data_IF_146909451867
#
_entry.id   IF_146909451867
#
_cell.length_a   1.000
_cell.length_b   1.000
_cell.length_c   1.000
_cell.angle_alpha   90.00
_cell.angle_beta   90.00
_cell.angle_gamma   90.00
#
_symmetry.space_group_name_H-M   'P 1'
#
loop_
_entity.id
_entity.type
_entity.pdbx_description
1 polymer ?
#
# COMPACT_ATOMS: atom_id res chain seq x y z
N UNK A 1 -20.53 9.28 6.57
CA UNK A 1 -20.10 8.34 6.11
C UNK A 1 -19.38 6.83 7.41
N UNK A 2 -20.12 5.86 6.60
CA UNK A 2 -19.63 4.29 7.75
C UNK A 2 -18.32 4.32 7.45
N UNK A 3 -17.47 4.23 8.81
CA UNK A 3 -16.26 3.52 9.27
C UNK A 3 -16.07 2.30 8.65
N UNK A 4 -15.18 1.76 8.03
CA UNK A 4 -15.00 0.48 7.89
C UNK A 4 -13.92 -0.44 8.46
N UNK A 5 -14.03 -1.72 8.92
CA UNK A 5 -13.25 -2.14 10.06
C UNK A 5 -11.78 -2.25 9.31
N UNK A 6 -10.52 -2.32 10.35
CA UNK A 6 -9.36 -2.76 9.53
C UNK A 6 -9.12 -3.89 9.62
N UNK A 7 -9.50 -4.74 8.26
CA UNK A 7 -9.60 -6.08 8.58
C UNK A 7 -9.82 -6.33 6.87
N UNK A 8 -9.11 -7.68 6.65
CA UNK A 8 -9.12 -8.29 4.99
C UNK A 8 -10.08 -9.20 5.46
N UNK A 9 -10.56 -9.44 4.08
CA UNK A 9 -11.70 -10.26 3.78
C UNK A 9 -10.96 -11.84 3.69
N UNK A 10 -9.75 -11.96 3.39
CA UNK A 10 -8.99 -12.92 2.96
C UNK A 10 -8.95 -13.83 4.00
N UNK A 11 -9.01 -15.27 3.29
CA UNK A 11 -8.54 -16.44 4.35
C UNK A 11 -7.18 -16.51 4.86
N UNK A 12 -7.01 -17.32 6.21
CA UNK A 12 -5.46 -17.10 6.01
C UNK A 12 -4.03 -17.22 5.26
N UNK A 13 -4.72 -18.09 4.35
CA UNK A 13 -3.79 -18.90 3.56
C UNK A 13 -3.46 -17.32 2.86
N UNK A 14 -4.52 -16.86 2.25
CA UNK A 14 -4.51 -15.77 1.24
C UNK A 14 -3.76 -14.67 1.78
N UNK A 15 -3.98 -14.58 3.39
CA UNK A 15 -3.50 -13.60 3.85
C UNK A 15 -1.94 -13.61 3.85
N UNK A 16 -1.26 -14.85 3.83
CA UNK A 16 -0.37 -14.74 4.40
C UNK A 16 0.51 -15.09 2.36
N UNK A 17 0.02 -15.45 1.64
CA UNK A 17 0.32 -15.33 0.22
C UNK A 17 0.61 -13.68 0.26
N UNK A 18 -0.69 -13.08 0.43
CA UNK A 18 -0.44 -12.03 0.08
C UNK A 18 0.72 -10.57 0.58
N UNK A 19 1.11 -11.39 2.48
CA UNK A 19 2.26 -10.37 2.54
C UNK A 19 3.36 -10.99 1.74
N UNK A 20 3.53 -11.89 1.11
CA UNK A 20 4.69 -12.11 0.19
C UNK A 20 4.61 -11.49 -1.26
N UNK A 21 3.55 -10.69 -1.52
CA UNK A 21 2.88 -10.27 -2.51
C UNK A 21 3.04 -9.09 -3.09
N UNK A 22 2.25 -8.02 -3.80
CA UNK A 22 2.71 -7.29 -4.31
C UNK A 22 2.96 -6.13 -3.48
N UNK A 23 2.45 -6.16 -2.36
CA UNK A 23 2.60 -4.60 -1.05
C UNK A 23 4.01 -5.07 -0.38
N UNK A 24 4.06 -5.92 -0.03
CA UNK A 24 5.48 -6.15 0.33
C UNK A 24 6.45 -5.89 -0.64
N UNK A 25 6.50 -6.37 -2.03
CA UNK A 25 7.16 -6.06 -2.92
C UNK A 25 7.28 -4.45 -3.00
N UNK A 26 6.63 -4.04 -3.07
CA UNK A 26 6.20 -2.44 -2.81
C UNK A 26 7.12 -1.72 -2.02
N UNK A 27 6.89 -2.18 -0.92
CA UNK A 27 7.97 -1.84 0.07
C UNK A 27 9.40 -1.79 0.03
N UNK A 28 9.92 -3.43 0.02
CA UNK A 28 10.69 -3.13 -0.57
C UNK A 28 11.74 -2.24 -1.90
N UNK A 29 10.69 -2.18 -2.88
CA UNK A 29 11.21 -1.49 -3.59
C UNK A 29 11.57 0.18 -3.65
N UNK A 30 10.16 1.17 -2.58
CA UNK A 30 10.36 2.24 -2.49
C UNK A 30 11.75 2.67 -1.66
N UNK A 31 12.20 3.98 -2.71
CA UNK A 31 13.22 4.48 -2.17
C UNK A 31 13.29 5.74 -0.79
N UNK A 32 12.34 5.43 -0.05
CA UNK A 32 12.02 6.49 0.91
C UNK A 32 10.54 6.02 1.33
N UNK A 33 10.23 6.22 2.80
CA UNK A 33 8.95 5.87 3.70
C UNK A 33 9.19 6.67 4.86
N UNK A 34 7.77 7.14 4.76
CA UNK A 34 7.31 7.78 6.08
C UNK A 34 5.96 7.25 6.62
N UNK A 35 6.11 7.29 8.12
CA UNK A 35 4.72 6.85 8.85
C UNK A 35 3.75 8.13 8.79
N UNK A 36 2.93 7.59 8.52
CA UNK A 36 1.84 9.10 8.61
C UNK A 36 0.75 8.03 9.81
N UNK A 37 -0.03 9.17 10.46
CA UNK A 37 -0.73 8.68 11.61
C UNK A 37 -1.95 7.63 11.13
N UNK A 38 -2.90 7.75 10.61
CA UNK A 38 -2.89 6.73 10.15
C UNK A 38 -2.29 5.94 8.63
N UNK A 39 -1.53 5.83 8.43
CA UNK A 39 -0.85 5.24 7.27
C UNK A 39 0.88 5.39 6.98
N UNK A 40 0.69 4.98 5.79
CA UNK A 40 2.41 5.18 5.52
C UNK A 40 2.05 5.74 3.83
N UNK A 41 3.03 6.40 3.60
CA UNK A 41 3.79 7.04 2.42
C UNK A 41 5.35 6.40 1.60
N UNK A 42 5.06 5.81 0.68
CA UNK A 42 6.23 5.41 -0.19
C UNK A 42 6.34 6.02 -0.99
N UNK A 43 7.63 6.13 -1.34
CA UNK A 43 8.05 7.04 -2.43
C UNK A 43 8.97 6.12 -3.26
N UNK A 44 9.58 6.36 -4.75
CA UNK A 44 9.50 5.47 -5.83
C UNK A 44 10.39 5.94 -6.95
N UNK A 45 11.54 5.25 -7.39
CA UNK A 45 11.22 6.43 -8.76
C UNK A 45 10.24 6.36 -9.61
N UNK A 46 10.48 7.03 -10.80
CA UNK A 46 10.01 7.28 -11.58
C UNK A 46 9.65 6.50 -12.92
N UNK A 47 10.41 4.82 -12.56
CA UNK A 47 10.26 3.74 -13.85
C UNK A 47 8.81 3.37 -14.84
N UNK A 48 8.87 3.29 -15.40
CA UNK A 48 7.39 2.59 -16.15
C UNK A 48 7.08 1.15 -15.16
N UNK A 49 7.60 0.37 -15.20
CA UNK A 49 7.53 -0.93 -14.51
C UNK A 49 7.13 -0.69 -13.06
N UNK A 50 8.13 0.09 -12.02
CA UNK A 50 7.30 0.85 -10.80
C UNK A 50 5.62 1.14 -10.92
N UNK A 51 6.04 2.02 -11.80
CA UNK A 51 4.39 2.49 -12.10
C UNK A 51 3.25 1.32 -12.75
N UNK A 52 3.36 0.70 -13.49
CA UNK A 52 2.73 -0.65 -13.26
C UNK A 52 2.74 -1.63 -12.11
N UNK A 53 3.75 -1.73 -11.52
CA UNK A 53 3.71 -2.63 -9.90
C UNK A 53 2.49 -2.34 -8.98
N UNK A 54 2.80 -0.53 -9.03
CA UNK A 54 1.92 0.05 -7.71
C UNK A 54 0.56 0.23 -8.30
N UNK A 55 0.25 0.08 -9.75
CA UNK A 55 -1.32 -0.21 -10.18
C UNK A 55 -1.85 -1.31 -10.21
N UNK A 56 -0.85 -2.22 -10.27
CA UNK A 56 -1.32 -3.76 -9.37
C UNK A 56 -1.21 -4.10 -8.63
N UNK A 57 -0.71 -3.48 -7.34
CA UNK A 57 -1.34 -3.40 -5.69
C UNK A 57 -2.13 -2.90 -5.73
N UNK A 58 -2.45 -1.22 -5.91
CA UNK A 58 -3.47 -0.61 -5.82
C UNK A 58 -4.71 -1.80 -6.27
N UNK A 59 -5.08 -2.60 -7.40
CA UNK A 59 -5.73 -3.05 -7.82
C UNK A 59 -6.30 -4.07 -7.10
N UNK A 60 -5.29 -5.22 -6.49
CA UNK A 60 -5.48 -5.57 -5.58
C UNK A 60 -6.22 -5.51 -4.35
N UNK A 61 -5.43 -4.76 -3.70
CA UNK A 61 -5.99 -4.06 -2.11
C UNK A 61 -7.05 -3.37 -2.05
N UNK A 62 -7.44 -3.16 -3.26
CA UNK A 62 -8.69 -2.42 -3.45
C UNK A 62 -10.07 -3.44 -3.09
N UNK A 63 -9.50 -4.90 -3.47
CA UNK A 63 -10.72 -5.86 -3.53
C UNK A 63 -10.28 -6.22 -2.34
N UNK A 64 -9.16 -6.33 -1.18
CA UNK A 64 -8.86 -7.27 -0.13
C UNK A 64 -9.20 -6.32 1.24
N UNK A 65 -8.71 -5.28 1.23
CA UNK A 65 -8.73 -4.28 1.91
C UNK A 65 -9.56 -3.09 1.20
N UNK A 66 -10.92 -3.13 2.08
CA UNK A 66 -11.72 -1.93 1.49
C UNK A 66 -11.76 -0.93 2.10
N UNK A 67 -10.93 -0.99 3.51
CA UNK A 67 -10.65 0.07 4.45
C UNK A 67 -9.49 1.08 3.86
N UNK A 68 -8.92 0.81 2.82
CA UNK A 68 -7.52 1.27 2.36
C UNK A 68 -8.28 2.59 1.77
N UNK A 69 -7.77 3.53 1.64
CA UNK A 69 -7.38 5.15 1.06
C UNK A 69 -6.25 4.40 0.44
N UNK A 70 -6.51 5.04 -1.13
CA UNK A 70 -4.84 4.78 -1.97
C UNK A 70 -4.86 5.92 -3.00
N UNK A 71 -3.78 7.15 -2.81
CA UNK A 71 -3.09 7.58 -3.37
C UNK A 71 -2.26 7.61 -4.40
N UNK A 72 -1.91 7.61 -5.28
CA UNK A 72 -1.08 7.87 -6.09
C UNK A 72 -0.98 9.45 -6.61
N UNK A 73 0.54 9.65 -6.29
CA UNK A 73 0.77 10.58 -6.68
C UNK A 73 1.93 10.74 -7.70
N UNK A 74 2.13 11.23 -9.30
CA UNK A 74 3.33 10.92 -10.31
C UNK A 74 3.47 12.65 -10.56
N UNK A 75 4.69 12.92 -10.20
CA UNK A 75 5.06 14.28 -10.36
C UNK A 75 5.57 14.78 -11.59
N UNK A 76 5.46 15.87 -12.08
CA UNK A 76 5.74 16.02 -13.57
C UNK A 76 7.29 16.28 -13.63
N UNK A 77 7.83 16.05 -15.30
CA UNK A 77 8.73 16.21 -15.27
C UNK A 77 10.05 15.23 -14.89
N UNK A 78 9.48 13.79 -14.53
CA UNK A 78 10.01 12.57 -13.89
C UNK A 78 10.29 12.74 -13.06
N UNK A 79 9.71 13.00 -12.11
CA UNK A 79 9.63 13.24 -10.58
C UNK A 79 9.39 11.93 -9.97
N UNK A 80 9.56 12.01 -8.60
CA UNK A 80 9.47 10.55 -7.84
C UNK A 80 7.47 10.45 -7.85
N UNK A 81 7.20 9.07 -7.70
CA UNK A 81 6.28 8.35 -7.57
C UNK A 81 6.06 8.16 -6.75
N UNK A 82 4.80 8.82 -5.74
CA UNK A 82 4.58 8.59 -4.39
C UNK A 82 2.94 7.63 -4.47
N UNK A 83 3.06 6.75 -3.19
CA UNK A 83 1.66 6.08 -2.81
C UNK A 83 1.51 6.32 -1.26
N UNK A 84 0.16 6.63 -1.24
CA UNK A 84 -0.07 6.52 0.38
C UNK A 84 -1.49 5.75 0.94
N UNK A 85 -0.88 4.93 1.28
CA UNK A 85 -1.89 4.40 1.98
C UNK A 85 -2.28 4.16 3.46
N UNK A 86 -3.74 4.92 4.06
CA UNK A 86 -4.22 5.59 4.75
C UNK A 86 -5.98 4.91 5.45
N UNK A 87 -6.46 5.15 6.30
CA UNK A 87 -7.39 4.32 6.57
C UNK A 87 -7.61 5.01 7.68
N UNK A 88 -9.06 3.98 8.53
CA UNK A 88 -9.42 4.39 10.13
C UNK A 88 -8.00 3.83 10.98
N UNK A 89 -8.04 4.64 12.40
CA UNK A 89 -7.31 4.19 13.48
C UNK A 89 -6.90 2.48 13.53
N UNK A 90 -5.81 2.66 13.58
CA UNK A 90 -4.98 0.86 13.30
C UNK A 90 -4.52 0.24 12.35
N UNK A 91 -4.77 1.37 10.77
CA UNK A 91 -4.33 1.06 9.71
C UNK A 91 -2.56 1.12 9.62
N UNK A 92 -2.14 2.06 10.63
CA UNK A 92 -0.58 2.02 10.03
C UNK A 92 0.19 0.93 10.80
N UNK A 93 -0.54 0.37 11.84
CA UNK A 93 0.13 -0.35 12.63
C UNK A 93 -0.35 -2.28 11.82
N UNK A 94 -1.16 -2.68 11.23
CA UNK A 94 -1.48 -3.12 9.56
C UNK A 94 -0.73 -3.33 9.22
N UNK A 95 -0.19 -2.32 8.40
CA UNK A 95 0.22 -1.93 7.04
C UNK A 95 1.71 -2.18 7.44
N UNK A 96 2.21 -1.89 8.75
CA UNK A 96 3.51 -2.24 9.40
C UNK A 96 3.52 -3.52 9.52
N UNK A 97 2.87 -4.83 10.03
CA UNK A 97 2.85 -5.98 9.65
C UNK A 97 3.08 -6.84 8.70
N UNK A 98 2.39 -5.99 7.50
CA UNK A 98 2.27 -6.60 6.19
C UNK A 98 3.37 -6.21 5.00
N UNK A 99 4.56 -4.97 5.46
CA UNK A 99 5.54 -4.71 5.04
C UNK A 99 6.25 -5.66 5.89
N UNK A 100 6.57 -5.80 7.25
CA UNK A 100 7.89 -7.02 7.89
C UNK A 100 7.94 -8.53 7.73
N UNK A 101 6.72 -8.50 6.95
CA UNK A 101 6.26 -10.47 6.81
C UNK A 101 7.46 -10.65 5.58
#
# INVERSE_FOLDING_TARGET
MRELPVACTLSPEALAARREGLLAELFRRSVAHNELPNGHRLSFDSADETLSLIFRAVAAERRCCEFLRLQITVEPGGGPIALELTGPPGTREFLTALFES
#
